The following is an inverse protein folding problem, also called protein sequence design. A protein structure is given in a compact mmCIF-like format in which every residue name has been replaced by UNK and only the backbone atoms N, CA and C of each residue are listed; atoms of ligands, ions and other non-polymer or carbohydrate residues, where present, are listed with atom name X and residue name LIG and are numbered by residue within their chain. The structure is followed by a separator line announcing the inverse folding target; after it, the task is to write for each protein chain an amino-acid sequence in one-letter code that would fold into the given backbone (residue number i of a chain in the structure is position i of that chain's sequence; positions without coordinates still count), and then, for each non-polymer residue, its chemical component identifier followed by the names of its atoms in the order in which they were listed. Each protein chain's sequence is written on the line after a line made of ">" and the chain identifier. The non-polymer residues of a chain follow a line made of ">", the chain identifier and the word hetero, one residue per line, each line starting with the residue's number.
data_IF_068013298109
#
_entry.id   IF_068013298109
#
_cell.length_a   1.000
_cell.length_b   1.000
_cell.length_c   1.000
_cell.angle_alpha   90.00
_cell.angle_beta   90.00
_cell.angle_gamma   90.00
#
_symmetry.space_group_name_H-M   'P 1'
#
loop_
_entity.id
_entity.type
_entity.pdbx_description
1 polymer ?
#
# COMPACT_ATOMS: atom_id res chain seq x y z
N UNK A 1 -24.69 -79.25 -33.50
CA UNK A 1 -23.33 -78.58 -33.62
C UNK A 1 -22.82 -77.30 -33.08
N UNK A 2 -22.24 -77.11 -32.35
CA UNK A 2 -21.98 -75.98 -31.59
C UNK A 2 -20.68 -74.90 -32.08
N UNK A 3 -21.29 -73.82 -32.39
CA UNK A 3 -19.65 -72.93 -33.18
C UNK A 3 -19.51 -72.24 -31.98
N UNK A 4 -18.33 -72.48 -31.32
CA UNK A 4 -17.23 -72.20 -30.13
C UNK A 4 -17.09 -70.69 -30.86
N UNK A 5 -17.10 -69.32 -30.43
CA UNK A 5 -17.11 -68.43 -30.27
C UNK A 5 -15.57 -68.13 -29.47
N UNK A 6 -14.07 -68.55 -29.91
CA UNK A 6 -13.74 -68.44 -28.90
C UNK A 6 -13.43 -66.61 -28.56
N UNK A 7 -13.49 -66.25 -27.31
CA UNK A 7 -13.25 -65.14 -26.89
C UNK A 7 -11.71 -65.02 -26.51
N UNK A 8 -10.98 -64.62 -27.12
CA UNK A 8 -9.08 -64.14 -27.04
C UNK A 8 -9.19 -63.18 -26.15
N UNK A 9 -9.40 -63.58 -24.90
CA UNK A 9 -8.96 -62.83 -23.73
C UNK A 9 -7.50 -63.16 -23.69
N UNK A 10 -6.47 -62.48 -24.55
CA UNK A 10 -5.22 -62.76 -24.05
C UNK A 10 -4.48 -61.79 -23.46
N UNK A 11 -3.86 -62.14 -22.47
CA UNK A 11 -3.36 -60.98 -21.48
C UNK A 11 -2.84 -60.27 -22.09
N UNK A 12 -2.57 -58.85 -22.51
CA UNK A 12 -1.91 -57.94 -23.11
C UNK A 12 -0.49 -57.78 -23.20
N UNK A 13 0.05 -58.90 -24.26
CA UNK A 13 1.09 -58.64 -24.36
C UNK A 13 2.13 -57.00 -24.01
N UNK A 14 3.01 -57.14 -23.84
CA UNK A 14 4.10 -55.79 -23.74
C UNK A 14 4.09 -55.59 -25.04
N UNK A 15 4.18 -54.56 -25.42
CA UNK A 15 4.70 -54.49 -26.87
C UNK A 15 5.88 -54.73 -27.41
N UNK A 16 6.03 -55.39 -28.19
CA UNK A 16 7.57 -56.07 -28.55
C UNK A 16 8.14 -54.20 -29.81
N UNK A 17 9.65 -55.06 -29.40
CA UNK A 17 9.99 -53.69 -30.25
C UNK A 17 9.58 -53.30 -31.72
N UNK A 18 9.26 -54.39 -32.37
CA UNK A 18 8.64 -54.42 -33.82
C UNK A 18 7.23 -53.60 -33.78
N UNK A 19 6.44 -54.31 -32.92
CA UNK A 19 5.05 -53.17 -32.54
C UNK A 19 4.66 -52.04 -33.04
N UNK A 20 4.50 -51.62 -34.29
CA UNK A 20 3.73 -50.54 -34.82
C UNK A 20 2.60 -49.96 -33.87
N UNK A 21 3.15 -48.88 -33.35
CA UNK A 21 1.69 -48.16 -32.30
C UNK A 21 1.87 -47.03 -33.17
N UNK A 22 0.41 -46.42 -33.39
CA UNK A 22 -0.11 -45.52 -33.98
C UNK A 22 0.11 -44.46 -33.22
N UNK A 23 1.05 -43.22 -33.19
CA UNK A 23 1.29 -42.06 -32.32
C UNK A 23 0.11 -40.62 -32.93
N UNK A 24 -0.36 -39.91 -32.79
CA UNK A 24 -0.97 -39.21 -32.10
C UNK A 24 -0.10 -37.75 -32.37
N UNK A 25 0.65 -37.27 -33.30
CA UNK A 25 0.93 -35.73 -32.47
C UNK A 25 0.92 -34.63 -33.43
N UNK A 26 -0.12 -33.77 -32.54
CA UNK A 26 -0.54 -32.93 -33.45
C UNK A 26 -2.00 -33.59 -33.48
N UNK A 27 -2.60 -32.64 -35.02
CA UNK A 27 -3.76 -33.67 -35.75
C UNK A 27 -2.98 -34.89 -36.62
N UNK A 28 -2.11 -35.02 -36.75
CA UNK A 28 -1.41 -35.83 -38.05
C UNK A 28 -0.86 -37.31 -37.02
N UNK A 29 -1.99 -38.35 -37.46
CA UNK A 29 -1.43 -39.48 -37.53
C UNK A 29 0.38 -40.21 -37.80
N UNK A 30 0.92 -40.76 -36.76
CA UNK A 30 2.29 -41.23 -37.55
C UNK A 30 2.21 -42.94 -36.53
N UNK A 31 2.71 -43.98 -37.66
CA UNK A 31 3.05 -44.76 -37.23
C UNK A 31 4.58 -45.07 -36.90
N UNK A 32 4.60 -45.55 -35.62
CA UNK A 32 6.47 -45.55 -34.93
C UNK A 32 5.85 -47.00 -34.35
N UNK A 33 7.81 -47.76 -34.38
CA UNK A 33 7.73 -48.79 -33.72
C UNK A 33 7.77 -48.80 -31.98
N UNK A 34 7.58 -49.38 -31.62
CA UNK A 34 7.89 -49.00 -29.89
C UNK A 34 9.13 -48.69 -29.53
N UNK A 35 10.23 -49.45 -30.36
CA UNK A 35 11.30 -49.12 -29.76
C UNK A 35 11.59 -47.45 -30.50
N UNK A 36 11.09 -47.12 -31.73
CA UNK A 36 11.18 -45.27 -31.92
C UNK A 36 10.76 -44.56 -31.01
N UNK A 37 9.06 -45.19 -30.88
CA UNK A 37 8.61 -44.29 -29.58
C UNK A 37 9.49 -44.30 -28.53
N UNK A 38 9.88 -45.27 -27.84
CA UNK A 38 10.98 -45.46 -26.45
C UNK A 38 12.01 -44.86 -26.93
N UNK A 39 12.66 -44.39 -28.12
CA UNK A 39 13.93 -43.55 -28.65
C UNK A 39 13.91 -42.24 -28.84
N UNK A 40 12.15 -42.20 -28.85
CA UNK A 40 12.05 -40.60 -28.91
C UNK A 40 12.48 -39.63 -27.64
N UNK A 41 13.15 -39.15 -27.27
CA UNK A 41 13.85 -38.43 -26.98
C UNK A 41 13.72 -37.08 -27.11
N UNK A 42 12.66 -36.40 -26.65
CA UNK A 42 12.54 -34.98 -26.28
C UNK A 42 13.53 -33.77 -26.19
N UNK A 43 13.73 -33.18 -27.28
CA UNK A 43 14.77 -32.07 -26.80
C UNK A 43 14.45 -30.94 -25.84
N UNK A 44 15.31 -30.75 -24.88
CA UNK A 44 14.87 -29.74 -24.39
C UNK A 44 14.74 -28.71 -25.08
N UNK A 45 13.84 -27.67 -24.49
CA UNK A 45 13.30 -26.54 -24.58
C UNK A 45 15.10 -25.78 -24.34
N UNK A 46 14.85 -24.44 -25.16
CA UNK A 46 16.19 -23.70 -24.93
C UNK A 46 15.94 -21.97 -25.87
N UNK A 47 16.07 -21.48 -25.75
CA UNK A 47 15.78 -20.19 -25.56
C UNK A 47 15.69 -19.45 -27.48
N UNK A 48 16.03 -20.61 -28.24
CA UNK A 48 16.03 -20.49 -29.93
C UNK A 48 15.34 -21.65 -30.57
N UNK A 49 15.05 -22.71 -29.78
CA UNK A 49 14.46 -23.80 -30.21
C UNK A 49 13.23 -24.33 -29.59
N UNK A 50 12.54 -24.82 -29.67
CA UNK A 50 10.56 -24.90 -29.23
C UNK A 50 11.02 -26.58 -29.12
N UNK A 51 11.24 -26.69 -27.59
CA UNK A 51 11.31 -28.08 -27.45
C UNK A 51 9.91 -28.91 -27.34
N UNK A 52 10.07 -30.06 -26.37
CA UNK A 52 8.42 -30.54 -26.44
C UNK A 52 7.86 -29.48 -26.23
N UNK A 53 7.38 -28.59 -24.92
CA UNK A 53 6.97 -27.28 -24.75
C UNK A 53 7.49 -26.06 -25.41
N UNK A 54 6.75 -25.45 -25.85
CA UNK A 54 6.31 -23.99 -26.23
C UNK A 54 6.38 -23.32 -25.36
N UNK A 55 7.38 -22.27 -24.74
CA UNK A 55 7.04 -21.52 -23.52
C UNK A 55 6.47 -20.38 -24.68
N UNK A 56 5.41 -19.75 -23.39
CA UNK A 56 4.78 -18.62 -23.70
C UNK A 56 5.39 -17.10 -23.20
N UNK A 57 4.58 -16.06 -23.19
CA UNK A 57 4.88 -14.66 -22.83
C UNK A 57 5.25 -15.06 -21.34
N UNK A 58 6.50 -14.34 -20.31
CA UNK A 58 6.65 -14.24 -19.30
C UNK A 58 7.09 -15.71 -19.20
N UNK A 59 7.47 -16.68 -19.53
CA UNK A 59 8.36 -18.08 -19.30
C UNK A 59 9.43 -17.85 -20.13
N UNK A 60 10.76 -18.45 -19.70
CA UNK A 60 12.35 -18.58 -20.18
C UNK A 60 12.52 -20.11 -19.60
N UNK A 61 13.43 -20.36 -20.56
CA UNK A 61 13.90 -21.69 -20.41
C UNK A 61 15.89 -22.01 -19.93
N UNK A 62 16.17 -22.13 -19.14
CA UNK A 62 17.48 -22.12 -19.13
C UNK A 62 18.14 -23.09 -19.74
N UNK A 63 19.77 -23.33 -19.54
CA UNK A 63 20.04 -23.79 -20.58
C UNK A 63 20.44 -25.17 -19.89
N UNK A 64 19.77 -25.98 -18.68
CA UNK A 64 19.85 -27.04 -18.57
C UNK A 64 18.71 -27.66 -18.62
N UNK A 65 17.74 -26.70 -19.64
CA UNK A 65 16.43 -26.65 -19.60
C UNK A 65 15.21 -26.80 -18.83
N UNK A 66 15.51 -26.32 -17.94
CA UNK A 66 14.77 -26.06 -16.50
C UNK A 66 14.17 -24.55 -17.17
N UNK A 67 12.43 -24.52 -16.97
CA UNK A 67 11.22 -23.64 -17.07
C UNK A 67 10.98 -22.56 -16.19
N UNK A 68 11.01 -21.76 -16.17
CA UNK A 68 11.21 -20.38 -15.41
C UNK A 68 9.75 -19.54 -15.73
N UNK A 69 8.65 -18.98 -14.92
CA UNK A 69 8.41 -17.77 -14.56
C UNK A 69 8.88 -16.48 -14.54
N UNK A 70 9.01 -16.20 -15.73
CA UNK A 70 9.12 -14.13 -15.97
C UNK A 70 8.25 -13.55 -15.67
N UNK A 71 7.76 -13.37 -14.40
CA UNK A 71 7.01 -12.82 -13.70
C UNK A 71 7.18 -11.18 -13.86
N UNK A 72 6.69 -10.06 -14.78
CA UNK A 72 7.18 -9.15 -15.16
C UNK A 72 6.23 -8.37 -13.81
N UNK A 73 7.07 -7.31 -13.06
CA UNK A 73 6.53 -6.67 -11.81
C UNK A 73 6.69 -7.29 -10.81
N UNK A 74 6.96 -9.06 -10.57
CA UNK A 74 7.52 -9.31 -8.89
C UNK A 74 8.94 -8.54 -8.53
N UNK A 75 8.67 -8.14 -7.13
CA UNK A 75 9.93 -7.22 -6.40
C UNK A 75 10.86 -8.59 -5.98
N UNK A 76 11.86 -8.40 -6.44
CA UNK A 76 12.93 -9.35 -6.16
C UNK A 76 13.91 -8.59 -5.27
N UNK A 77 14.00 -8.89 -3.81
CA UNK A 77 14.55 -8.31 -3.01
C UNK A 77 16.14 -8.94 -3.23
N UNK A 78 16.74 -7.80 -2.99
CA UNK A 78 18.84 -8.02 -3.67
C UNK A 78 19.73 -7.74 -2.44
N UNK A 79 19.27 -7.18 -1.46
CA UNK A 79 19.77 -7.41 0.16
C UNK A 79 19.60 -5.58 -0.02
N UNK A 80 20.67 -5.47 1.78
CA UNK A 80 21.35 -3.54 1.46
C UNK A 80 22.22 -2.94 0.79
N UNK A 81 21.95 -2.09 0.88
CA UNK A 81 23.45 -1.60 -0.29
C UNK A 81 23.47 0.04 0.69
N UNK A 82 24.53 0.26 1.06
CA UNK A 82 24.80 2.23 0.60
C UNK A 82 25.39 2.35 -0.82
N UNK A 83 24.03 3.54 -1.07
CA UNK A 83 24.40 3.55 -2.30
C UNK A 83 25.38 5.59 -2.55
N UNK A 84 25.81 5.51 -1.40
CA UNK A 84 26.60 6.38 -1.25
C UNK A 84 28.11 6.29 -1.85
N UNK A 85 28.27 5.25 -1.10
CA UNK A 85 29.85 4.56 -1.25
C UNK A 85 29.65 3.73 -2.40
N UNK A 86 28.88 3.20 -2.55
CA UNK A 86 28.57 1.53 -3.95
C UNK A 86 27.60 2.01 -4.88
N UNK A 87 28.58 1.26 -5.90
CA UNK A 87 28.09 1.73 -7.56
C UNK A 87 26.78 1.18 -7.47
N UNK A 88 26.19 1.74 -8.40
CA UNK A 88 24.62 0.95 -8.91
C UNK A 88 24.97 -0.35 -9.28
N UNK A 89 24.17 -1.51 -9.22
CA UNK A 89 24.28 -3.04 -9.68
C UNK A 89 24.35 -2.96 -10.87
N UNK A 90 25.18 -3.08 -12.05
CA UNK A 90 25.50 -2.98 -13.67
C UNK A 90 24.32 -3.80 -14.04
N UNK A 91 23.57 -5.48 -13.63
CA UNK A 91 22.87 -5.89 -14.12
C UNK A 91 21.41 -6.05 -13.47
N UNK A 92 20.96 -4.83 -13.10
CA UNK A 92 20.14 -4.74 -12.18
C UNK A 92 19.07 -4.88 -13.39
N UNK A 93 17.52 -6.07 -12.90
CA UNK A 93 16.30 -5.82 -13.48
C UNK A 93 15.22 -5.37 -12.71
N UNK A 94 14.57 -5.06 -13.44
CA UNK A 94 12.85 -4.63 -13.44
C UNK A 94 12.83 -5.64 -12.48
N UNK A 95 12.07 -4.76 -11.08
CA UNK A 95 11.88 -5.38 -9.92
C UNK A 95 12.73 -5.61 -9.08
N UNK A 96 14.05 -5.26 -9.33
CA UNK A 96 14.72 -5.05 -8.19
C UNK A 96 14.82 -4.31 -7.14
N UNK A 97 15.15 -4.79 -5.96
CA UNK A 97 14.60 -4.53 -4.71
C UNK A 97 16.03 -4.39 -3.89
N UNK A 98 16.51 -3.05 -3.16
CA UNK A 98 17.55 -3.16 -2.07
C UNK A 98 17.29 -2.04 -0.96
N UNK A 99 17.59 -2.37 -0.01
CA UNK A 99 17.47 -1.88 1.39
C UNK A 99 18.19 -0.87 1.53
N UNK A 100 18.16 0.51 2.05
CA UNK A 100 19.32 1.64 1.99
C UNK A 100 20.12 1.08 3.62
N UNK A 101 21.09 0.99 3.15
CA UNK A 101 22.06 0.68 4.76
C UNK A 101 22.53 2.06 5.74
N UNK A 102 22.89 3.05 4.65
CA UNK A 102 23.18 4.20 5.24
C UNK A 102 22.77 5.93 4.86
N UNK A 103 22.35 6.63 5.39
CA UNK A 103 21.76 7.99 4.70
C UNK A 103 22.90 8.77 3.65
N UNK A 104 22.85 9.50 2.94
CA UNK A 104 23.60 10.31 2.49
C UNK A 104 23.56 10.54 0.84
N UNK A 105 23.89 11.34 -0.43
CA UNK A 105 23.87 11.64 -1.71
C UNK A 105 24.42 10.15 -2.42
N UNK A 106 23.33 9.90 -3.26
CA UNK A 106 23.30 8.72 -4.04
C UNK A 106 24.68 8.72 -4.86
N UNK A 107 25.26 8.18 -5.11
CA UNK A 107 26.47 7.83 -6.60
C UNK A 107 25.63 8.25 -7.74
N UNK A 108 26.44 8.78 -8.85
CA UNK A 108 26.30 8.85 -10.32
C UNK A 108 25.96 7.57 -11.28
N UNK A 109 26.09 6.63 -10.59
CA UNK A 109 25.32 5.24 -11.04
C UNK A 109 24.05 4.67 -10.91
N UNK A 110 23.88 5.56 -9.57
CA UNK A 110 21.91 5.40 -9.69
C UNK A 110 21.32 6.34 -10.41
N UNK A 111 20.87 5.78 -11.60
CA UNK A 111 20.59 6.95 -12.79
C UNK A 111 18.57 6.95 -12.11
N UNK A 112 18.32 8.13 -12.04
CA UNK A 112 17.13 8.81 -11.43
C UNK A 112 17.33 8.76 -10.06
N UNK A 113 18.20 8.48 -9.14
CA UNK A 113 18.41 9.13 -7.67
C UNK A 113 19.99 10.20 -7.42
N UNK A 114 20.84 10.16 -8.55
CA UNK A 114 22.35 10.73 -8.83
C UNK A 114 21.82 11.87 -7.88
N UNK A 115 22.92 12.16 -7.30
CA UNK A 115 23.17 13.64 -6.49
C UNK A 115 22.04 13.98 -5.35
N UNK A 116 20.94 12.79 -5.44
CA UNK A 116 19.65 13.05 -4.72
C UNK A 116 20.05 12.71 -2.86
N UNK A 117 19.41 12.96 -1.83
CA UNK A 117 19.28 12.46 -0.71
C UNK A 117 18.92 11.07 -0.39
N UNK A 118 19.22 10.64 0.10
CA UNK A 118 19.04 9.35 0.46
C UNK A 118 18.55 8.94 1.73
N UNK A 119 17.41 8.60 2.49
CA UNK A 119 17.73 7.75 3.64
C UNK A 119 17.64 6.50 3.91
N UNK A 120 18.40 6.38 5.12
CA UNK A 120 18.61 4.98 5.63
C UNK A 120 17.28 3.88 6.06
N UNK A 121 17.62 3.00 5.76
CA UNK A 121 16.21 2.04 5.91
C UNK A 121 15.22 2.28 4.61
N UNK A 122 15.40 3.14 3.89
CA UNK A 122 15.06 3.39 2.55
C UNK A 122 14.70 2.12 1.59
N UNK A 123 13.90 2.31 0.94
CA UNK A 123 13.47 1.39 -0.16
C UNK A 123 14.44 1.62 -1.71
N UNK A 124 15.26 1.19 -2.25
CA UNK A 124 15.83 1.29 -3.69
C UNK A 124 14.32 0.14 -4.98
N UNK A 125 14.19 0.31 -5.79
CA UNK A 125 13.36 -0.09 -6.79
C UNK A 125 13.71 0.46 -8.23
N UNK A 126 14.44 -0.63 -8.89
CA UNK A 126 14.82 -0.32 -10.04
C UNK A 126 13.73 -0.74 -11.02
N UNK A 127 13.14 0.12 -11.92
CA UNK A 127 11.87 -0.01 -13.04
C UNK A 127 12.40 -0.38 -14.02
N UNK A 128 13.60 -0.90 -14.32
CA UNK A 128 14.24 -1.44 -15.85
C UNK A 128 14.69 -0.63 -16.22
N UNK A 129 14.61 1.03 -16.39
CA UNK A 129 15.77 1.46 -16.72
C UNK A 129 15.96 3.08 -15.68
N UNK A 130 15.39 3.41 -14.66
CA UNK A 130 15.79 4.10 -13.55
C UNK A 130 15.27 3.83 -12.33
N UNK A 131 16.58 4.00 -11.07
CA UNK A 131 15.96 3.87 -9.65
C UNK A 131 15.51 5.03 -9.16
N UNK A 132 14.46 4.45 -8.07
CA UNK A 132 13.37 5.20 -7.60
C UNK A 132 13.51 4.89 -6.34
N UNK A 133 13.95 6.43 -4.73
CA UNK A 133 13.65 5.69 -3.01
C UNK A 133 12.72 5.74 -2.91
N UNK A 134 12.22 5.08 -2.25
CA UNK A 134 11.10 5.27 -1.49
C UNK A 134 9.79 5.10 -2.19
N UNK A 135 9.80 4.21 -2.94
CA UNK A 135 8.68 2.95 -3.99
C UNK A 135 7.44 2.73 -2.96
N UNK A 136 7.66 2.15 -1.47
CA UNK A 136 6.62 2.18 -0.47
C UNK A 136 5.83 3.17 -0.36
N UNK A 137 6.04 4.70 -0.36
CA UNK A 137 5.59 5.60 -0.25
C UNK A 137 5.26 6.94 -1.48
N UNK A 138 5.53 6.54 -2.88
CA UNK A 138 5.47 7.39 -3.56
C UNK A 138 6.51 8.45 -3.71
N UNK A 139 6.61 9.08 -5.02
CA UNK A 139 7.18 10.18 -5.13
C UNK A 139 7.01 11.42 -4.51
N UNK A 140 5.39 11.52 -4.46
CA UNK A 140 5.11 12.33 -3.38
C UNK A 140 4.64 11.63 -2.26
N UNK A 141 4.89 11.27 -1.20
CA UNK A 141 5.12 10.56 0.59
C UNK A 141 3.61 10.99 0.69
N UNK A 142 2.48 10.76 0.25
CA UNK A 142 1.05 11.62 0.94
C UNK A 142 0.86 11.46 1.97
N UNK A 143 1.65 11.76 3.06
CA UNK A 143 1.69 11.95 4.23
C UNK A 143 1.88 13.28 4.60
N UNK A 144 1.87 13.63 5.59
CA UNK A 144 2.07 15.03 6.06
C UNK A 144 3.39 15.31 6.36
N UNK A 145 4.17 16.22 5.24
CA UNK A 145 5.62 15.87 4.99
C UNK A 145 6.21 16.91 6.08
N UNK A 146 5.36 17.77 6.51
CA UNK A 146 5.74 19.08 7.44
C UNK A 146 4.17 19.86 7.85
N UNK A 147 4.63 20.26 8.94
CA UNK A 147 3.44 20.85 9.48
C UNK A 147 4.01 22.11 10.20
N UNK A 148 3.86 23.71 9.39
CA UNK A 148 4.37 24.90 10.18
C UNK A 148 2.85 25.50 10.57
N UNK A 149 2.74 25.48 11.82
CA UNK A 149 2.08 26.25 13.01
C UNK A 149 1.84 27.34 13.35
N UNK A 150 1.38 28.11 12.78
CA UNK A 150 1.03 29.56 13.96
C UNK A 150 -0.19 29.93 14.49
N UNK A 151 -0.04 31.01 15.48
CA UNK A 151 -1.24 30.82 16.22
C UNK A 151 -2.50 31.01 15.68
N UNK A 152 -3.40 30.47 16.36
CA UNK A 152 -3.97 29.62 17.38
C UNK A 152 -3.47 28.17 17.10
N UNK A 153 -2.37 27.68 16.63
CA UNK A 153 -2.10 26.24 16.24
C UNK A 153 -0.99 26.20 17.28
N UNK A 154 -0.42 25.25 18.02
CA UNK A 154 0.47 24.66 18.89
C UNK A 154 1.14 23.58 18.27
N UNK A 155 2.51 22.96 18.63
CA UNK A 155 2.96 21.59 18.37
C UNK A 155 3.80 21.55 19.82
N UNK A 156 3.31 20.61 20.12
CA UNK A 156 4.45 20.19 21.46
C UNK A 156 5.42 19.06 20.74
N UNK A 157 6.81 19.22 20.80
CA UNK A 157 7.62 18.05 20.33
C UNK A 157 8.37 17.43 21.43
N UNK A 158 7.82 17.62 22.59
CA UNK A 158 8.13 16.35 23.96
C UNK A 158 8.69 15.72 23.62
N UNK A 159 7.69 14.77 22.73
CA UNK A 159 8.46 13.77 22.00
C UNK A 159 8.46 13.51 20.41
N UNK A 160 9.41 13.75 19.96
CA UNK A 160 9.26 13.77 18.43
C UNK A 160 8.59 12.46 17.82
N UNK A 161 8.22 11.33 18.68
CA UNK A 161 7.72 9.88 18.06
C UNK A 161 6.60 10.25 18.19
N UNK A 162 5.97 11.29 18.57
CA UNK A 162 4.37 11.19 19.40
C UNK A 162 3.92 12.81 19.06
N UNK A 163 4.30 13.77 18.24
CA UNK A 163 3.88 15.21 18.34
C UNK A 163 2.68 15.34 18.07
N UNK A 164 2.60 16.26 19.15
CA UNK A 164 1.06 16.60 19.39
C UNK A 164 0.86 17.95 19.21
N UNK A 165 -0.21 18.16 17.82
CA UNK A 165 -0.89 19.21 17.41
C UNK A 165 -1.86 19.46 18.48
N UNK A 166 -2.06 20.55 19.24
CA UNK A 166 -3.18 21.68 19.99
C UNK A 166 -3.58 23.27 19.12
N UNK A 167 -4.37 23.42 19.97
CA UNK A 167 -4.92 24.48 19.35
C UNK A 167 -4.88 25.68 20.63
N UNK A 168 -4.92 26.62 20.40
CA UNK A 168 -4.90 27.58 21.94
C UNK A 168 -6.37 27.75 21.98
N UNK A 169 -6.94 28.10 23.45
CA UNK A 169 -7.96 28.79 23.43
C UNK A 169 -7.95 29.99 23.18
N UNK A 170 -9.15 30.64 22.63
CA UNK A 170 -9.59 31.90 21.84
C UNK A 170 -9.79 32.70 23.73
N UNK A 171 -9.03 34.05 23.18
CA UNK A 171 -9.16 34.99 24.15
C UNK A 171 -9.87 36.53 23.71
N UNK A 172 -10.02 37.15 24.39
CA UNK A 172 -10.54 38.59 24.15
C UNK A 172 -9.44 39.15 23.16
N UNK A 173 -8.19 39.15 22.68
CA UNK A 173 -6.88 39.69 22.12
C UNK A 173 -6.38 38.39 21.08
N UNK A 174 -6.84 37.29 21.07
CA UNK A 174 -6.07 36.07 20.21
C UNK A 174 -7.15 35.30 19.70
N UNK A 175 -7.35 35.24 18.76
CA UNK A 175 -8.22 34.17 18.06
C UNK A 175 -7.31 32.40 18.43
N UNK A 176 -8.80 31.68 18.76
CA UNK A 176 -8.46 30.26 19.47
C UNK A 176 -9.54 29.65 19.18
N UNK A 177 -10.04 28.17 20.12
CA UNK A 177 -11.48 27.60 19.90
C UNK A 177 -11.93 28.22 21.16
N UNK A 178 -13.03 28.38 21.01
CA UNK A 178 -14.15 28.92 21.38
C UNK A 178 -14.89 27.74 22.83
N UNK A 179 -14.88 27.64 23.78
CA UNK A 179 -15.58 27.37 24.47
C UNK A 179 -17.22 27.21 24.76
N UNK A 180 -18.67 26.30 24.23
CA UNK A 180 -19.54 27.52 24.52
C UNK A 180 -20.02 27.20 25.81
N UNK A 181 -20.90 28.13 26.41
CA UNK A 181 -21.08 27.61 28.02
C UNK A 181 -22.24 26.81 28.02
N UNK A 182 -22.39 26.07 29.39
CA UNK A 182 -23.32 25.18 29.90
C UNK A 182 -24.19 25.94 30.65
N UNK A 183 -25.39 25.30 30.75
CA UNK A 183 -26.46 25.77 31.72
C UNK A 183 -25.69 25.71 33.28
N UNK A 184 -25.04 24.65 33.50
CA UNK A 184 -24.18 24.58 34.85
C UNK A 184 -23.45 26.03 34.91
N UNK A 185 -22.67 26.32 33.79
CA UNK A 185 -21.46 27.42 33.63
C UNK A 185 -22.16 28.98 33.88
N UNK A 186 -23.49 28.93 33.38
CA UNK A 186 -24.45 30.19 33.51
C UNK A 186 -25.04 30.18 34.43
N UNK A 187 -25.28 29.21 35.04
CA UNK A 187 -25.37 29.71 37.08
C UNK A 187 -24.55 29.79 37.97
N UNK A 188 -23.09 28.84 37.64
CA UNK A 188 -22.33 29.27 38.84
C UNK A 188 -21.57 30.61 37.99
N UNK A 189 -21.55 31.23 37.22
CA UNK A 189 -20.84 32.33 36.64
C UNK A 189 -19.42 32.21 36.17
N UNK A 190 -19.07 30.50 35.64
CA UNK A 190 -18.28 30.09 35.09
C UNK A 190 -17.40 30.88 33.98
N UNK A 191 -16.22 31.37 34.09
CA UNK A 191 -15.17 32.32 33.62
C UNK A 191 -14.83 31.42 32.21
N UNK A 192 -14.25 32.32 31.22
CA UNK A 192 -13.66 31.39 29.79
C UNK A 192 -14.69 30.78 28.94
N UNK A 193 -16.16 30.84 29.42
CA UNK A 193 -17.44 30.31 28.47
C UNK A 193 -17.69 31.13 27.56
N UNK A 194 -17.82 30.84 26.20
CA UNK A 194 -19.31 32.11 25.67
C UNK A 194 -20.44 31.60 25.73
N UNK A 195 -21.52 32.76 25.79
CA UNK A 195 -22.97 32.29 25.76
C UNK A 195 -23.22 33.03 24.17
N UNK A 196 -23.72 31.81 23.94
CA UNK A 196 -24.84 32.41 22.64
C UNK A 196 -25.98 32.81 22.66
N UNK A 197 -26.48 33.00 21.78
CA UNK A 197 -27.86 33.65 21.83
C UNK A 197 -29.39 32.96 22.10
N UNK A 198 -28.98 31.93 22.12
CA UNK A 198 -29.76 30.69 22.75
C UNK A 198 -29.96 30.78 24.41
N UNK A 199 -28.56 30.53 24.42
CA UNK A 199 -28.25 30.09 25.81
C UNK A 199 -28.76 31.91 26.75
N UNK A 200 -28.34 32.75 25.91
CA UNK A 200 -28.53 34.07 26.82
C UNK A 200 -30.26 33.99 26.67
N UNK A 201 -30.91 33.74 25.26
CA UNK A 201 -32.22 33.93 25.89
C UNK A 201 -33.02 33.14 26.71
N UNK A 202 -32.26 31.84 27.10
CA UNK A 202 -32.49 30.91 27.93
C UNK A 202 -32.37 31.63 29.62
N UNK A 203 -31.49 32.21 29.63
CA UNK A 203 -31.10 32.70 30.76
C UNK A 203 -31.59 33.45 31.76
N UNK A 204 -32.27 34.50 30.26
CA UNK A 204 -33.01 36.14 30.73
C UNK A 204 -34.49 35.47 30.82
N UNK A 205 -34.68 34.05 30.18
CA UNK A 205 -36.37 33.87 30.62
C UNK A 205 -36.39 33.57 31.95
N UNK A 206 -35.17 32.74 32.98
CA UNK A 206 -35.25 32.21 33.86
C UNK A 206 -34.74 33.47 34.93
N UNK A 207 -34.10 34.21 34.54
CA UNK A 207 -33.82 35.46 35.42
C UNK A 207 -34.78 36.15 35.44
N UNK A 208 -36.09 36.63 34.15
CA UNK A 208 -37.23 37.61 34.39
C UNK A 208 -37.70 37.16 35.81
N UNK A 209 -38.19 37.42 36.93
CA UNK A 209 -39.57 36.56 37.77
C UNK A 209 -40.89 36.73 37.13
N UNK A 210 -41.23 35.32 37.23
CA UNK A 210 -42.82 35.75 37.05
C UNK A 210 -43.79 36.55 38.42
N UNK A 211 -43.10 37.74 38.27
CA UNK A 211 -44.03 38.20 39.26
C UNK A 211 -45.22 39.45 38.00
N UNK A 212 -46.24 38.78 37.94
CA UNK A 212 -46.90 39.88 38.44
C UNK A 212 -46.64 41.19 38.72
N UNK A 213 -46.32 42.21 37.81
CA UNK A 213 -45.62 43.70 38.23
C UNK A 213 -46.78 44.63 39.06
N UNK A 214 -47.19 43.61 40.02
CA UNK A 214 -47.98 44.77 40.43
C UNK A 214 -47.62 46.59 40.63
N UNK A 215 -48.40 46.86 39.41
CA UNK A 215 -48.26 48.26 39.50
C UNK A 215 -47.76 49.16 40.69
N UNK A 216 -47.02 50.22 40.62
CA UNK A 216 -46.74 50.72 42.05
C UNK A 216 -47.71 51.59 42.46
N UNK A 217 -48.61 51.55 43.13
CA UNK A 217 -49.82 51.85 43.20
C UNK A 217 -48.99 53.53 44.14
N UNK A 218 -48.94 54.37 43.16
CA UNK A 218 -48.39 55.61 43.89
C UNK A 218 -49.41 56.61 44.28
N UNK A 219 -50.45 55.92 44.85
CA UNK A 219 -51.67 56.55 45.38
C UNK A 219 -51.49 56.66 46.88
N UNK A 220 -50.30 55.81 47.32
CA UNK A 220 -50.27 55.30 48.56
C UNK A 220 -48.49 55.78 48.73
N UNK A 221 -48.49 56.95 48.34
CA UNK A 221 -47.03 57.09 48.28
C UNK A 221 -47.16 58.82 49.37
N UNK A 222 -46.72 59.11 50.58
CA UNK A 222 -46.84 60.21 51.31
C UNK A 222 -46.72 61.14 50.17
N UNK A 223 -46.76 62.52 50.22
CA UNK A 223 -46.48 63.88 49.28
C UNK A 223 -44.44 63.91 50.03
N UNK A 224 -44.22 64.18 49.19
CA UNK A 224 -42.99 64.46 49.19
C UNK A 224 -42.49 65.79 50.28
N UNK A 225 -41.73 65.93 51.25
CA UNK A 225 -41.73 67.12 51.34
C UNK A 225 -41.18 68.53 50.99
#
# INVERSE_FOLDING_TARGET
>A
MATATESRTTGRSLPQPTDLLLVQRGSTPYRATADEVKAFMLSPATAVAIGAIKPGTNLSVDADGTLHAAIPGALTYRGAIDPTTTEAPAGAAAGDVYLVSASGIALESWSGLAGQQIAQGGLLLFDGSNWSANAALGPDGAGVIRIQVAAPLAIDESDPAQPLLSVDPATTERAGVLRLASGDDLTAGTEGAAVDAAALKAAMATAQPAGDYMPLDLSTLPALP
#
